data_IF_362701682755
#
_entry.id   IF_362701682755
#
_cell.length_a   1.000
_cell.length_b   1.000
_cell.length_c   1.000
_cell.angle_alpha   90.00
_cell.angle_beta   90.00
_cell.angle_gamma   90.00
#
_symmetry.space_group_name_H-M   'P 1'
#
loop_
_entity.id
_entity.type
_entity.pdbx_description
1 polymer ?
#
# COMPACT_ATOMS: atom_id res chain seq x y z
N UNK A 1 -22.51 10.02 -12.42
CA UNK A 1 -21.22 10.00 -13.55
C UNK A 1 -20.92 8.67 -12.34
N UNK A 2 -20.77 7.73 -12.41
CA UNK A 2 -20.15 6.56 -11.69
C UNK A 2 -18.57 6.62 -11.79
N UNK A 3 -18.52 7.29 -10.86
CA UNK A 3 -16.58 7.75 -10.33
C UNK A 3 -15.95 6.41 -10.38
N UNK A 4 -15.80 5.50 -11.20
CA UNK A 4 -14.65 4.88 -11.43
C UNK A 4 -13.62 5.20 -10.46
N UNK A 5 -13.58 4.19 -9.47
CA UNK A 5 -11.77 4.14 -9.21
C UNK A 5 -11.19 3.46 -9.80
N UNK A 6 -10.40 3.89 -10.82
CA UNK A 6 -9.29 3.22 -11.69
C UNK A 6 -8.08 3.72 -11.16
N UNK A 7 -7.52 2.35 -10.51
CA UNK A 7 -5.92 2.54 -10.37
C UNK A 7 -5.57 2.16 -12.24
N UNK A 8 -4.45 3.28 -12.65
CA UNK A 8 -3.58 2.78 -13.75
C UNK A 8 -2.55 2.74 -13.43
N UNK A 9 -1.94 1.65 -14.04
CA UNK A 9 -0.45 0.32 -14.12
C UNK A 9 0.63 1.34 -14.96
N UNK A 10 1.25 1.77 -14.51
CA UNK A 10 2.36 2.27 -15.32
C UNK A 10 3.45 1.78 -15.66
N UNK A 11 4.05 1.62 -16.48
CA UNK A 11 5.48 1.00 -16.84
C UNK A 11 6.77 1.81 -16.75
N UNK A 12 7.70 1.50 -15.85
CA UNK A 12 8.77 1.97 -15.69
C UNK A 12 10.13 1.30 -15.99
N UNK A 13 10.68 2.01 -16.77
CA UNK A 13 11.87 2.02 -17.06
C UNK A 13 13.12 1.72 -16.15
N UNK A 14 13.37 0.34 -15.92
CA UNK A 14 14.55 0.20 -15.04
C UNK A 14 15.68 0.93 -15.20
N UNK A 15 16.44 1.35 -16.07
CA UNK A 15 17.71 2.22 -16.10
C UNK A 15 17.50 3.41 -16.17
N UNK A 16 16.60 4.12 -16.59
CA UNK A 16 16.30 5.21 -16.32
C UNK A 16 15.39 6.08 -15.22
N UNK A 17 14.66 4.86 -14.87
CA UNK A 17 13.53 5.27 -13.66
C UNK A 17 12.25 5.89 -14.02
N UNK A 18 12.15 6.65 -15.47
CA UNK A 18 11.31 7.38 -15.75
C UNK A 18 9.91 6.06 -16.02
N UNK A 19 9.06 7.26 -16.51
CA UNK A 19 7.50 6.26 -16.37
C UNK A 19 7.13 6.01 -17.84
N UNK A 20 7.07 5.47 -18.82
CA UNK A 20 6.98 4.92 -20.33
C UNK A 20 5.62 5.02 -20.78
N UNK A 21 4.85 4.26 -20.42
CA UNK A 21 3.56 4.16 -20.96
C UNK A 21 2.60 3.42 -19.83
N UNK A 22 1.25 2.88 -20.21
CA UNK A 22 0.00 2.44 -19.84
C UNK A 22 0.47 1.34 -19.84
N UNK A 23 0.17 0.59 -18.87
CA UNK A 23 -0.07 -1.09 -18.91
C UNK A 23 -1.08 -1.61 -18.98
N UNK A 24 -2.50 -1.08 -17.82
CA UNK A 24 -3.31 -1.68 -17.91
C UNK A 24 -3.99 -0.38 -16.81
N UNK A 25 -5.31 -1.04 -16.50
CA UNK A 25 -5.71 -0.57 -15.35
C UNK A 25 -7.03 -1.00 -14.51
N UNK A 26 -6.77 -1.36 -13.22
CA UNK A 26 -7.70 -1.65 -12.51
C UNK A 26 -8.80 -1.20 -12.19
N UNK A 27 -9.97 -1.60 -12.07
CA UNK A 27 -11.14 -1.18 -11.29
C UNK A 27 -11.09 -1.43 -9.65
N UNK A 28 -10.83 -1.04 -8.88
CA UNK A 28 -10.35 -0.71 -7.63
C UNK A 28 -12.05 -0.33 -6.73
N UNK A 29 -12.35 -1.98 -6.10
CA UNK A 29 -14.13 -1.86 -5.64
C UNK A 29 -13.86 -0.79 -4.18
N UNK A 30 -12.72 -0.72 -3.34
CA UNK A 30 -13.22 -0.18 -2.32
C UNK A 30 -11.39 0.37 -1.67
N UNK A 31 -11.22 1.15 -0.93
CA UNK A 31 -9.77 1.75 -0.47
C UNK A 31 -8.85 2.11 -1.53
N UNK A 32 -9.28 2.81 -2.57
CA UNK A 32 -8.53 3.20 -3.67
C UNK A 32 -7.94 4.36 -2.84
N UNK A 33 -8.56 5.41 -2.07
CA UNK A 33 -8.02 5.84 -1.26
C UNK A 33 -6.83 5.85 -0.65
N UNK A 34 -6.36 4.64 -0.63
CA UNK A 34 -5.57 3.62 0.24
C UNK A 34 -4.61 2.95 -0.49
N UNK A 35 -4.43 3.29 -1.67
CA UNK A 35 -3.25 3.64 -2.89
C UNK A 35 -2.45 5.06 -3.34
N UNK A 36 -1.70 4.82 -3.12
CA UNK A 36 -0.76 6.00 -3.80
C UNK A 36 -0.41 6.03 -4.74
N UNK A 37 0.20 4.78 -5.15
CA UNK A 37 0.19 4.62 -6.77
C UNK A 37 0.91 3.10 -6.57
N UNK A 38 0.65 2.69 -8.16
CA UNK A 38 2.01 1.01 -8.55
C UNK A 38 2.16 1.74 -9.98
N UNK A 39 3.21 0.83 -9.84
CA UNK A 39 3.96 0.70 -11.12
C UNK A 39 4.76 -0.60 -11.54
N UNK A 40 4.58 -1.29 -13.00
CA UNK A 40 5.23 -1.87 -13.84
C UNK A 40 7.05 -1.83 -14.15
N UNK A 41 7.78 -2.95 -13.18
CA UNK A 41 9.06 -2.52 -13.74
C UNK A 41 9.77 -4.36 -13.82
N UNK A 42 10.78 -4.54 -15.09
CA UNK A 42 11.28 -5.55 -14.92
C UNK A 42 12.06 -5.68 -14.23
N UNK A 43 12.41 -6.36 -13.60
CA UNK A 43 13.86 -7.24 -13.17
C UNK A 43 14.02 -8.76 -13.13
N UNK A 44 15.41 -8.96 -14.08
CA UNK A 44 16.35 -10.32 -14.42
C UNK A 44 15.02 -10.84 -15.23
N UNK A 45 13.98 -10.03 -16.31
CA UNK A 45 13.25 -10.77 -17.41
C UNK A 45 11.98 -11.23 -16.96
N UNK A 46 12.34 -10.80 -15.56
CA UNK A 46 10.61 -11.01 -15.29
C UNK A 46 9.85 -9.70 -14.66
N UNK A 47 8.83 -9.45 -14.87
CA UNK A 47 7.09 -8.16 -14.73
C UNK A 47 7.16 -8.08 -13.26
N UNK A 48 7.36 -7.20 -12.21
CA UNK A 48 6.63 -6.96 -11.20
C UNK A 48 5.80 -5.76 -11.12
N UNK A 49 4.94 -5.66 -10.25
CA UNK A 49 4.14 -4.51 -9.78
C UNK A 49 4.34 -4.29 -8.25
N UNK A 50 4.67 -2.85 -8.06
CA UNK A 50 4.89 -2.40 -7.14
C UNK A 50 3.97 -1.36 -6.76
N UNK A 51 2.71 -1.78 -5.78
CA UNK A 51 1.91 -1.14 -5.27
C UNK A 51 2.33 -0.36 -3.82
N UNK A 52 2.56 0.80 -4.22
CA UNK A 52 2.41 1.54 -2.35
C UNK A 52 0.83 1.87 -1.60
N UNK A 53 0.55 1.24 -0.82
CA UNK A 53 -0.39 1.31 -0.45
C UNK A 53 0.03 2.36 1.08
N UNK A 54 -0.55 2.84 1.51
CA UNK A 54 -0.88 4.28 2.14
C UNK A 54 -2.48 4.40 3.39
N UNK A 55 -2.35 4.74 4.18
CA UNK A 55 -3.63 5.54 4.88
C UNK A 55 -3.96 6.45 4.83
N UNK A 56 -5.16 6.69 5.34
CA UNK A 56 -5.90 7.98 5.42
C UNK A 56 -5.09 9.06 6.17
N UNK A 57 -4.74 10.47 5.92
CA UNK A 57 -4.39 11.67 7.07
C UNK A 57 -4.53 11.05 8.21
N UNK A 58 -3.26 10.55 8.88
CA UNK A 58 -3.06 10.35 10.65
C UNK A 58 -2.49 11.64 11.24
N UNK A 59 -2.48 11.80 12.57
CA UNK A 59 -1.63 12.61 13.18
C UNK A 59 -0.19 11.95 14.08
N UNK A 60 0.62 12.71 13.87
CA UNK A 60 1.86 11.78 14.74
C UNK A 60 2.03 10.58 15.09
N UNK A 61 1.15 11.04 16.47
CA UNK A 61 0.97 9.50 17.59
C UNK A 61 -0.11 8.23 16.88
N UNK A 62 -0.48 8.77 15.52
CA UNK A 62 -1.23 7.62 14.82
C UNK A 62 -0.66 6.82 13.92
N UNK A 63 0.75 8.01 13.15
CA UNK A 63 1.84 7.13 12.66
C UNK A 63 2.56 6.14 13.35
N UNK A 64 2.65 6.77 14.56
CA UNK A 64 3.42 5.63 14.91
C UNK A 64 2.73 4.37 15.97
N UNK A 65 1.64 4.84 16.22
CA UNK A 65 0.53 3.70 16.53
C UNK A 65 0.51 2.71 15.77
N UNK A 66 0.18 3.10 14.26
CA UNK A 66 0.22 1.89 13.29
C UNK A 66 0.96 0.85 12.82
N UNK A 67 2.04 1.99 13.03
CA UNK A 67 3.52 0.94 12.59
C UNK A 67 3.69 0.11 13.97
N UNK A 68 3.56 0.29 15.30
CA UNK A 68 3.53 -0.38 16.45
C UNK A 68 2.89 -1.71 16.30
N UNK A 69 1.51 -1.81 15.80
CA UNK A 69 0.18 -2.57 16.06
C UNK A 69 0.16 -3.18 14.42
N UNK A 70 0.39 -2.37 13.32
CA UNK A 70 -0.05 -3.07 11.84
C UNK A 70 0.70 -4.47 11.57
N UNK A 71 0.08 -5.51 11.64
CA UNK A 71 0.43 -6.37 11.43
C UNK A 71 0.81 -7.20 10.14
N UNK A 72 2.50 -6.89 9.33
CA UNK A 72 2.25 -7.11 7.91
C UNK A 72 2.04 -8.52 7.59
N UNK A 73 2.27 -9.29 8.47
CA UNK A 73 2.12 -10.79 7.82
C UNK A 73 0.91 -10.88 7.31
N UNK A 74 -0.79 -10.24 7.37
CA UNK A 74 -1.69 -10.59 6.68
C UNK A 74 -1.29 -10.10 5.43
N UNK A 75 -0.57 -9.70 4.54
CA UNK A 75 -0.08 -8.95 3.13
C UNK A 75 0.63 -10.16 2.84
N UNK A 76 1.34 -11.02 3.62
CA UNK A 76 2.42 -12.02 3.14
C UNK A 76 1.54 -13.53 2.44
N UNK A 77 0.70 -13.57 2.98
CA UNK A 77 -0.82 -14.73 2.37
C UNK A 77 -0.81 -14.34 0.91
N UNK A 78 -0.51 -13.47 0.48
CA UNK A 78 -0.31 -12.86 -1.35
C UNK A 78 0.38 -13.74 -2.06
N UNK A 79 1.70 -13.78 -1.61
CA UNK A 79 3.09 -14.62 -2.06
C UNK A 79 4.02 -12.93 -2.45
N UNK A 80 3.10 -12.12 -1.72
CA UNK A 80 4.32 -11.17 -2.10
C UNK A 80 5.43 -10.33 -1.30
N UNK A 81 6.80 -9.62 -1.61
CA UNK A 81 7.57 -9.17 -1.50
C UNK A 81 7.12 -7.57 -0.18
N UNK A 82 7.50 -7.56 0.69
CA UNK A 82 7.26 -6.56 1.14
C UNK A 82 8.51 -5.44 1.47
N UNK A 83 8.49 -4.43 0.71
CA UNK A 83 9.54 -3.39 0.45
C UNK A 83 9.25 -2.23 1.88
N UNK A 84 10.67 -1.75 2.21
CA UNK A 84 9.95 -0.44 3.29
C UNK A 84 9.69 0.34 1.96
N UNK A 85 8.47 1.35 2.83
CA UNK A 85 7.86 2.49 2.35
C UNK A 85 7.89 3.34 3.07
N UNK A 86 8.49 3.67 5.08
CA UNK A 86 8.57 4.52 5.98
C UNK A 86 9.72 5.60 5.49
N UNK A 87 9.06 6.28 6.21
CA UNK A 87 9.83 7.87 6.40
C UNK A 87 8.72 8.99 5.02
N UNK A 88 7.72 8.66 4.94
CA UNK A 88 6.80 9.14 4.44
C UNK A 88 5.76 9.99 5.11
N UNK A 89 5.08 10.65 4.91
CA UNK A 89 4.25 11.45 5.84
C UNK A 89 3.01 11.05 6.34
N UNK A 90 2.67 9.94 5.39
CA UNK A 90 1.66 8.50 6.07
C UNK A 90 2.36 7.60 6.51
N UNK A 91 1.74 6.67 7.53
CA UNK A 91 2.22 5.43 7.07
C UNK A 91 2.17 4.50 5.68
N UNK A 92 3.34 4.25 4.90
CA UNK A 92 3.18 3.62 3.70
C UNK A 92 4.51 1.97 3.51
N UNK A 93 3.32 1.09 2.67
CA UNK A 93 4.23 -0.23 2.66
C UNK A 93 4.18 0.06 1.04
N UNK A 94 5.41 -1.02 0.26
CA UNK A 94 5.54 -1.11 -0.94
C UNK A 94 5.26 -2.80 -0.93
N UNK A 95 4.05 -3.12 -1.42
CA UNK A 95 3.77 -4.18 -1.97
C UNK A 95 4.53 -4.65 -2.91
N UNK A 96 5.52 -5.62 -3.62
CA UNK A 96 6.26 -6.11 -4.43
C UNK A 96 5.53 -7.55 -5.13
N UNK A 97 4.91 -7.62 -6.08
CA UNK A 97 4.24 -8.82 -6.59
C UNK A 97 4.13 -9.02 -7.83
N UNK A 98 4.67 -10.31 -8.80
CA UNK A 98 4.44 -10.67 -10.23
C UNK A 98 3.12 -10.59 -10.65
N UNK A 99 3.53 -9.82 -11.86
CA UNK A 99 2.75 -9.60 -12.90
C UNK A 99 1.86 -10.80 -13.49
N UNK A 100 0.44 -10.78 -13.33
CA UNK A 100 -0.16 -11.68 -13.84
C UNK A 100 -0.43 -10.76 -14.69
N UNK A 101 -0.55 -11.71 -16.50
CA UNK A 101 -1.20 -10.94 -17.70
C UNK A 101 -2.60 -10.98 -17.51
N UNK A 102 -2.90 -12.03 -16.93
CA UNK A 102 -4.60 -11.82 -16.87
C UNK A 102 -5.03 -10.82 -16.09
N UNK A 103 -5.38 -10.08 -16.76
CA UNK A 103 -6.28 -8.61 -16.07
C UNK A 103 -6.97 -8.64 -15.06
N UNK A 104 -8.04 -9.74 -15.36
CA UNK A 104 -8.85 -10.11 -13.73
C UNK A 104 -8.72 -10.73 -12.70
N UNK A 105 -7.16 -11.99 -13.06
CA UNK A 105 -6.84 -12.18 -12.13
C UNK A 105 -5.87 -11.16 -11.35
N UNK A 106 -5.18 -10.37 -11.76
CA UNK A 106 -4.40 -9.22 -11.53
C UNK A 106 -5.02 -7.96 -10.63
N UNK A 107 -6.39 -8.00 -11.34
CA UNK A 107 -7.27 -6.98 -10.82
C UNK A 107 -7.95 -7.66 -9.42
N UNK A 108 -8.58 -9.11 -9.42
CA UNK A 108 -8.51 -9.77 -8.46
C UNK A 108 -7.55 -9.40 -6.82
N UNK A 109 -6.35 -10.14 -7.36
CA UNK A 109 -5.54 -10.01 -6.68
C UNK A 109 -5.17 -8.71 -5.87
N UNK A 110 -5.43 -7.36 -6.87
CA UNK A 110 -5.26 -6.20 -6.13
C UNK A 110 -6.07 -5.66 -5.32
N UNK A 111 -7.67 -6.22 -5.87
CA UNK A 111 -8.40 -5.86 -4.82
C UNK A 111 -8.69 -6.22 -3.41
N UNK A 112 -8.27 -7.41 -3.57
CA UNK A 112 -8.02 -8.64 -1.84
C UNK A 112 -7.02 -8.12 -1.03
N UNK A 113 -5.80 -7.36 -2.04
CA UNK A 113 -4.95 -7.28 -0.86
C UNK A 113 -5.34 -5.70 -0.43
N UNK A 114 -5.47 -4.66 -1.00
CA UNK A 114 -6.55 -3.57 -0.66
C UNK A 114 -7.47 -3.50 0.66
N UNK A 115 -8.41 -4.74 0.34
CA UNK A 115 -9.26 -5.30 1.24
C UNK A 115 -8.92 -5.33 2.34
N UNK A 116 -7.46 -5.99 2.14
CA UNK A 116 -6.52 -7.04 3.46
C UNK A 116 -6.38 -5.27 4.29
N UNK A 117 -5.76 -4.75 3.62
CA UNK A 117 -5.01 -3.42 3.92
C UNK A 117 -6.33 -2.61 4.87
N UNK A 118 -7.02 -2.57 4.03
CA UNK A 118 -8.11 -2.06 4.96
C UNK A 118 -8.58 -1.90 6.24
N UNK A 119 -8.94 -3.53 5.85
CA UNK A 119 -9.38 -4.00 7.02
C UNK A 119 -8.43 -4.20 8.51
N UNK A 120 -7.43 -4.36 8.17
CA UNK A 120 -6.03 -4.16 9.16
C UNK A 120 -6.45 -2.80 9.61
N UNK A 121 -6.27 -1.58 8.72
CA UNK A 121 -5.99 -0.29 9.32
C UNK A 121 -7.50 -0.50 10.02
N UNK A 122 -8.42 -0.63 10.13
CA UNK A 122 -9.72 -0.39 10.90
C UNK A 122 -9.67 -1.42 12.14
N UNK A 123 -9.23 -2.33 11.85
CA UNK A 123 -8.57 -3.52 13.40
C UNK A 123 -7.40 -2.27 14.31
N UNK A 124 -6.46 -2.06 13.73
CA UNK A 124 -4.86 -1.22 14.50
C UNK A 124 -5.96 0.42 14.81
N UNK A 125 -6.41 1.00 14.30
CA UNK A 125 -7.03 2.29 14.72
C UNK A 125 -7.53 2.69 15.92
N UNK A 126 -8.42 1.74 15.95
CA UNK A 126 -9.43 1.99 17.17
C UNK A 126 -8.41 1.51 18.81
N UNK A 127 -7.53 0.98 18.45
CA UNK A 127 -6.32 0.42 19.91
C UNK A 127 -5.28 1.73 19.79
N UNK A 128 -4.88 2.27 18.64
CA UNK A 128 -3.97 3.38 18.44
C UNK A 128 -4.67 4.91 19.45
N UNK A 129 -5.86 4.62 18.97
CA UNK A 129 -6.83 5.46 20.08
C UNK A 129 -6.86 5.73 21.55
N UNK A 130 -7.32 3.97 21.54
CA UNK A 130 -7.53 3.68 23.27
C UNK A 130 -5.75 3.85 23.83
N UNK A 131 -4.68 3.54 23.40
CA UNK A 131 -3.19 4.11 23.62
C UNK A 131 -3.12 5.18 23.10
N UNK A 132 -3.55 6.55 23.22
CA UNK A 132 -3.12 7.69 22.65
C UNK A 132 -2.05 8.30 23.08
N UNK A 133 -2.02 8.15 24.76
CA UNK A 133 -1.48 8.64 26.03
C UNK A 133 0.29 8.28 25.45
N UNK A 134 0.04 6.92 25.46
CA UNK A 134 1.10 6.06 25.50
C UNK A 134 2.08 6.62 24.55
N UNK A 135 1.90 7.07 22.93
CA UNK A 135 2.37 7.23 22.12
C UNK A 135 2.52 8.86 21.81
N UNK A 136 1.79 9.33 22.78
CA UNK A 136 1.96 11.06 22.90
C UNK A 136 3.14 11.09 23.93
N UNK A 137 3.42 10.12 24.93
CA UNK A 137 4.06 10.70 25.86
C UNK A 137 5.64 9.86 25.47
N UNK A 138 5.49 8.69 24.39
CA UNK A 138 6.97 8.25 23.67
C UNK A 138 7.76 9.37 22.62
N UNK A 139 6.54 10.18 21.97
CA UNK A 139 7.29 11.12 21.14
C UNK A 139 7.49 12.53 21.37
N UNK A 140 7.00 13.09 23.00
CA UNK A 140 7.81 13.62 23.59
C UNK A 140 8.84 13.27 24.61
N UNK A 141 9.02 12.18 24.33
CA UNK A 141 10.73 11.50 25.43
C UNK A 141 11.94 11.77 24.19
N UNK A 142 11.19 11.81 22.83
CA UNK A 142 12.61 11.61 21.92
C UNK A 142 12.58 13.21 21.03
N UNK A 143 12.10 13.84 21.61
CA UNK A 143 12.48 15.48 21.34
C UNK A 143 13.38 15.77 22.38
#
# INVERSE_FOLDING_TARGET
>A
MDKYNILVLMEKDSETGFFTQTVDSYKIDVGIELIENAYLAEEAGEYFIYLALTTADVEDYQYYGIYDLYDEEVLTVFDVELLDGSGEFNPRWIVKMEYIEVRSEMEGLVNELVEVHRNELQRVLPLVEADKKKYIEEIEKEE
#
